data_IF_066050071369
#
_entry.id   IF_066050071369
#
_cell.length_a   1.000
_cell.length_b   1.000
_cell.length_c   1.000
_cell.angle_alpha   90.00
_cell.angle_beta   90.00
_cell.angle_gamma   90.00
#
_symmetry.space_group_name_H-M   'P 1'
#
loop_
_entity.id
_entity.type
_entity.pdbx_description
1 polymer ?
#
# COMPACT_ATOMS: atom_id res chain seq x y z
N UNK A 1 -47.32 -47.87 21.38
CA UNK A 1 -48.68 -46.83 21.16
C UNK A 1 -47.53 -46.03 20.31
N UNK A 2 -48.26 -46.34 19.07
CA UNK A 2 -47.63 -45.87 17.77
C UNK A 2 -48.01 -44.69 17.66
N UNK A 3 -47.51 -43.67 17.23
CA UNK A 3 -48.00 -42.15 16.19
C UNK A 3 -46.45 -41.42 16.20
N UNK A 4 -46.02 -40.90 15.20
CA UNK A 4 -46.00 -40.95 13.69
C UNK A 4 -45.17 -40.16 13.01
N UNK A 5 -43.71 -40.89 12.55
CA UNK A 5 -42.66 -40.14 11.78
C UNK A 5 -43.17 -39.52 10.34
N UNK A 6 -42.88 -38.19 10.44
CA UNK A 6 -42.76 -37.29 9.38
C UNK A 6 -40.91 -36.69 8.82
N UNK A 7 -40.48 -37.75 8.11
CA UNK A 7 -39.07 -36.98 7.49
C UNK A 7 -39.64 -36.05 6.27
N UNK A 8 -38.64 -35.02 6.12
CA UNK A 8 -38.63 -34.88 4.67
C UNK A 8 -37.58 -34.96 3.43
N UNK A 9 -38.82 -35.13 2.23
CA UNK A 9 -38.60 -35.66 0.96
C UNK A 9 -37.22 -34.93 0.72
N UNK A 10 -36.30 -35.40 -0.40
CA UNK A 10 -35.18 -34.83 -1.36
C UNK A 10 -36.01 -34.24 -2.28
N UNK A 11 -34.86 -33.45 -2.36
CA UNK A 11 -35.35 -32.41 -4.12
C UNK A 11 -35.19 -32.96 -5.32
N UNK A 12 -36.34 -32.44 -5.74
CA UNK A 12 -36.47 -33.36 -7.16
C UNK A 12 -35.44 -32.93 -8.33
N UNK A 13 -34.80 -33.19 -9.12
CA UNK A 13 -33.99 -33.13 -10.46
C UNK A 13 -34.76 -33.00 -11.17
N UNK A 14 -35.04 -31.46 -11.94
CA UNK A 14 -35.81 -31.41 -13.08
C UNK A 14 -34.92 -31.54 -14.45
N UNK A 15 -34.76 -32.63 -15.17
CA UNK A 15 -34.38 -32.84 -16.26
C UNK A 15 -34.88 -32.08 -17.71
N UNK A 16 -33.93 -31.17 -18.78
CA UNK A 16 -34.32 -30.72 -19.45
C UNK A 16 -34.12 -31.80 -21.10
N UNK A 17 -34.88 -31.80 -21.86
CA UNK A 17 -34.79 -32.49 -22.98
C UNK A 17 -33.89 -32.98 -24.06
N UNK A 18 -33.67 -33.82 -24.76
CA UNK A 18 -32.73 -34.68 -25.43
C UNK A 18 -33.59 -33.86 -27.21
N UNK A 19 -32.54 -33.53 -27.42
CA UNK A 19 -33.10 -33.63 -29.64
C UNK A 19 -32.15 -34.27 -29.99
N UNK A 20 -31.67 -34.96 -31.44
CA UNK A 20 -30.85 -36.07 -31.66
C UNK A 20 -29.53 -35.90 -32.50
N UNK A 21 -28.59 -36.35 -32.51
CA UNK A 21 -27.74 -36.45 -33.54
C UNK A 21 -27.85 -37.02 -34.81
N UNK A 22 -27.30 -36.26 -35.84
CA UNK A 22 -26.98 -36.44 -37.51
C UNK A 22 -26.24 -36.50 -37.54
N UNK A 23 -25.30 -37.20 -38.46
CA UNK A 23 -23.61 -37.98 -39.04
C UNK A 23 -23.55 -36.77 -40.03
N UNK A 24 -21.71 -37.23 -40.17
CA UNK A 24 -21.12 -37.03 -41.71
C UNK A 24 -20.97 -35.17 -41.91
N UNK A 25 -20.13 -34.82 -42.32
CA UNK A 25 -18.54 -35.79 -42.86
C UNK A 25 -17.43 -34.30 -43.12
N UNK A 26 -16.05 -34.79 -43.43
CA UNK A 26 -15.38 -34.41 -44.13
C UNK A 26 -14.11 -33.15 -43.53
N UNK A 27 -12.82 -34.06 -43.32
CA UNK A 27 -11.68 -33.08 -43.87
C UNK A 27 -11.04 -32.30 -42.56
N UNK A 28 -9.62 -33.12 -42.14
CA UNK A 28 -8.62 -32.36 -41.44
C UNK A 28 -7.60 -31.35 -42.51
N UNK A 29 -7.14 -30.47 -41.87
CA UNK A 29 -5.99 -30.37 -42.13
C UNK A 29 -5.40 -28.93 -40.95
N UNK A 30 -4.03 -29.50 -40.43
CA UNK A 30 -3.04 -29.23 -39.39
C UNK A 30 -2.95 -27.03 -39.85
N UNK A 31 -2.25 -26.72 -39.09
CA UNK A 31 -1.69 -25.26 -39.22
C UNK A 31 -0.84 -25.40 -37.85
N UNK A 32 0.66 -25.20 -38.54
CA UNK A 32 1.82 -25.07 -38.12
C UNK A 32 2.12 -24.17 -37.42
N UNK A 33 2.80 -24.30 -35.92
CA UNK A 33 3.22 -22.96 -35.87
C UNK A 33 4.82 -22.38 -36.39
N UNK A 34 4.69 -21.24 -36.40
CA UNK A 34 6.29 -20.69 -37.31
C UNK A 34 6.35 -19.42 -36.38
N UNK A 35 7.76 -19.60 -35.97
CA UNK A 35 8.85 -18.80 -35.41
C UNK A 35 9.59 -18.18 -36.42
N UNK A 36 9.68 -16.68 -35.74
CA UNK A 36 10.68 -15.98 -36.74
C UNK A 36 11.50 -15.30 -36.01
N UNK A 37 12.56 -15.61 -36.06
CA UNK A 37 14.04 -14.05 -35.75
C UNK A 37 14.38 -13.59 -36.81
N UNK A 38 14.83 -12.74 -36.56
CA UNK A 38 14.85 -11.31 -37.86
C UNK A 38 15.36 -10.93 -38.83
N UNK A 39 15.26 -10.13 -39.81
CA UNK A 39 16.69 -9.89 -40.46
C UNK A 39 16.13 -8.66 -41.04
N UNK A 40 16.74 -7.66 -40.57
CA UNK A 40 16.91 -5.83 -41.50
C UNK A 40 16.52 -6.55 -42.65
N UNK A 41 16.30 -4.99 -43.60
CA UNK A 41 17.08 -4.67 -44.62
C UNK A 41 16.01 -3.04 -45.49
N UNK A 42 16.76 -2.19 -44.89
CA UNK A 42 16.79 -0.61 -45.95
C UNK A 42 16.02 -1.45 -47.30
N UNK A 43 15.44 -0.22 -48.05
CA UNK A 43 15.86 0.76 -49.10
C UNK A 43 14.40 1.75 -49.69
N UNK A 44 14.64 3.05 -49.78
CA UNK A 44 14.48 3.49 -51.16
C UNK A 44 13.12 3.96 -51.47
N UNK A 45 12.83 5.35 -51.50
CA UNK A 45 12.24 6.35 -52.29
C UNK A 45 11.17 6.44 -53.08
N UNK A 46 11.29 7.76 -53.38
CA UNK A 46 10.37 8.28 -54.72
C UNK A 46 8.71 8.56 -54.52
N UNK A 47 8.30 9.40 -54.41
CA UNK A 47 7.73 10.48 -55.16
C UNK A 47 6.72 10.41 -56.36
N UNK A 48 5.47 10.59 -56.88
CA UNK A 48 5.17 11.33 -57.49
C UNK A 48 3.52 11.58 -56.86
N UNK A 49 3.21 13.03 -57.38
CA UNK A 49 2.16 14.37 -57.36
C UNK A 49 1.78 14.85 -58.77
N UNK A 50 0.14 14.48 -58.49
CA UNK A 50 -0.26 15.03 -59.60
C UNK A 50 -1.63 14.90 -59.66
N UNK A 51 -2.54 15.59 -59.25
CA UNK A 51 -4.10 16.67 -59.31
C UNK A 51 -4.83 16.21 -60.34
N UNK A 52 -6.80 16.69 -60.40
CA UNK A 52 -6.87 17.22 -59.32
C UNK A 52 -8.49 16.33 -59.06
N UNK A 53 -9.47 17.10 -58.92
CA UNK A 53 -10.84 16.82 -58.32
C UNK A 53 -11.77 16.50 -58.42
N UNK A 54 -12.54 15.34 -57.59
CA UNK A 54 -14.26 15.24 -57.40
C UNK A 54 -14.67 14.13 -56.54
N UNK A 55 -15.69 14.85 -55.61
CA UNK A 55 -17.06 14.39 -55.05
C UNK A 55 -16.51 12.74 -55.03
N UNK A 56 -16.81 12.29 -53.94
CA UNK A 56 -17.54 12.27 -52.23
C UNK A 56 -17.74 11.07 -51.78
N UNK A 57 -17.76 10.94 -50.34
CA UNK A 57 -18.21 9.87 -49.58
C UNK A 57 -17.44 8.70 -49.50
N UNK A 58 -16.43 7.97 -49.11
CA UNK A 58 -15.79 7.20 -48.03
C UNK A 58 -15.34 7.05 -46.69
N UNK A 59 -14.96 8.73 -46.46
CA UNK A 59 -13.85 8.26 -45.31
C UNK A 59 -14.58 9.30 -44.14
N UNK A 60 -15.90 8.92 -43.52
CA UNK A 60 -16.00 9.51 -42.32
C UNK A 60 -16.76 8.23 -41.34
N UNK A 61 -16.09 6.70 -41.32
CA UNK A 61 -16.68 6.34 -40.41
C UNK A 61 -15.49 5.39 -39.89
N UNK A 62 -14.39 6.27 -40.16
CA UNK A 62 -12.91 6.02 -39.10
C UNK A 62 -12.33 6.96 -38.16
N UNK A 63 -13.22 7.93 -37.83
CA UNK A 63 -12.20 9.20 -36.92
C UNK A 63 -13.32 9.59 -35.30
N UNK A 64 -14.17 8.46 -35.02
CA UNK A 64 -15.00 8.29 -33.51
C UNK A 64 -14.58 7.35 -33.08
N UNK A 65 -13.69 6.82 -32.91
CA UNK A 65 -12.91 5.71 -31.77
C UNK A 65 -12.26 5.85 -31.01
N UNK A 66 -11.88 7.52 -30.67
CA UNK A 66 -10.68 8.08 -29.72
C UNK A 66 -11.49 9.51 -29.12
N UNK A 67 -12.96 9.38 -28.72
CA UNK A 67 -12.77 10.12 -27.37
C UNK A 67 -13.87 9.70 -26.33
N UNK A 68 -13.53 8.87 -25.54
CA UNK A 68 -13.58 8.45 -24.60
C UNK A 68 -12.74 8.72 -23.37
N UNK A 69 -11.64 9.30 -23.39
CA UNK A 69 -10.28 9.07 -22.21
C UNK A 69 -10.86 10.39 -21.49
N UNK A 70 -11.37 9.79 -20.05
CA UNK A 70 -11.49 10.41 -18.77
C UNK A 70 -10.60 11.27 -18.56
N UNK A 71 -10.88 12.39 -18.56
CA UNK A 71 -10.17 13.76 -18.54
C UNK A 71 -9.76 13.85 -17.40
N UNK A 72 -9.10 13.44 -16.27
CA UNK A 72 -8.66 13.24 -15.14
C UNK A 72 -7.43 14.44 -15.04
N UNK A 73 -6.81 14.61 -16.08
CA UNK A 73 -5.30 15.97 -16.14
C UNK A 73 -6.04 17.14 -15.82
N UNK A 74 -7.11 17.81 -16.48
CA UNK A 74 -8.01 18.89 -16.41
C UNK A 74 -8.24 19.55 -14.81
N UNK A 75 -8.59 18.34 -13.99
CA UNK A 75 -9.07 18.73 -13.02
C UNK A 75 -7.72 18.64 -11.72
N UNK A 76 -6.50 18.28 -12.02
CA UNK A 76 -5.64 18.72 -11.26
C UNK A 76 -4.66 19.49 -11.89
N UNK A 77 -5.06 20.37 -13.12
CA UNK A 77 -4.80 21.58 -13.32
C UNK A 77 -5.42 22.96 -12.66
N UNK A 78 -6.27 22.53 -11.92
CA UNK A 78 -7.14 23.92 -11.31
C UNK A 78 -7.20 23.76 -10.09
N UNK A 79 -5.77 22.88 -9.24
CA UNK A 79 -5.30 23.61 -7.86
C UNK A 79 -3.85 23.98 -8.14
N UNK A 80 -3.31 24.02 -9.20
CA UNK A 80 -2.19 25.09 -9.11
C UNK A 80 -2.56 26.25 -8.35
N UNK A 81 -1.88 27.21 -7.33
CA UNK A 81 -2.16 28.44 -7.20
C UNK A 81 -1.28 29.13 -8.03
N UNK A 82 -2.25 30.11 -8.71
CA UNK A 82 -1.71 30.82 -9.43
C UNK A 82 -0.96 31.96 -9.17
N UNK A 83 0.29 31.76 -8.67
CA UNK A 83 1.81 33.29 -8.29
C UNK A 83 1.29 34.17 -9.30
N UNK A 84 0.57 34.97 -8.51
CA UNK A 84 0.55 36.72 -9.14
C UNK A 84 1.86 36.75 -9.63
N UNK A 85 1.63 37.72 -10.71
CA UNK A 85 2.96 38.44 -11.44
C UNK A 85 4.33 39.51 -10.70
N UNK A 86 5.23 38.39 -10.41
CA UNK A 86 6.72 39.60 -9.72
C UNK A 86 7.37 39.53 -11.12
N UNK A 87 7.88 40.49 -11.17
CA UNK A 87 9.14 40.70 -12.14
C UNK A 87 10.20 39.62 -12.23
N UNK A 88 10.44 39.32 -13.46
CA UNK A 88 11.89 38.17 -13.56
C UNK A 88 12.45 38.74 -12.93
N UNK A 89 13.54 37.89 -12.09
CA UNK A 89 14.89 38.39 -10.97
C UNK A 89 15.62 37.68 -12.83
N UNK A 90 16.75 38.41 -12.69
CA UNK A 90 17.67 37.87 -13.34
C UNK A 90 18.33 35.77 -13.21
N UNK A 91 17.49 35.39 -14.08
CA UNK A 91 17.65 33.92 -13.69
C UNK A 91 18.80 33.04 -14.15
N UNK A 92 20.24 34.19 -14.81
CA UNK A 92 21.10 34.05 -15.31
C UNK A 92 22.17 32.94 -14.55
N UNK A 93 21.97 32.95 -13.04
CA UNK A 93 23.27 32.46 -12.27
C UNK A 93 22.16 31.08 -10.91
N UNK A 94 20.74 30.72 -11.10
CA UNK A 94 20.37 30.32 -10.36
C UNK A 94 20.22 28.57 -11.19
N UNK A 95 21.16 27.51 -10.25
CA UNK A 95 21.17 26.50 -10.51
C UNK A 95 19.68 25.81 -9.47
N UNK A 96 18.58 25.61 -10.45
CA UNK A 96 17.90 24.72 -9.83
C UNK A 96 18.26 23.27 -9.51
N UNK A 97 18.30 22.45 -8.58
CA UNK A 97 18.42 21.23 -8.68
C UNK A 97 17.70 20.34 -9.55
N UNK A 98 18.52 19.67 -10.27
CA UNK A 98 17.82 19.01 -11.26
C UNK A 98 17.24 18.36 -10.88
N UNK A 99 15.51 18.14 -10.97
CA UNK A 99 14.78 17.02 -10.48
C UNK A 99 15.00 15.90 -10.90
N UNK A 100 15.84 14.92 -10.17
CA UNK A 100 16.67 13.59 -9.99
C UNK A 100 15.15 12.64 -10.55
N UNK A 101 14.45 12.43 -11.83
CA UNK A 101 14.56 11.54 -11.95
C UNK A 101 15.21 10.53 -12.24
N UNK A 102 14.85 9.19 -11.57
CA UNK A 102 15.77 7.92 -11.96
C UNK A 102 16.92 7.95 -12.43
N UNK A 103 18.11 7.94 -12.41
CA UNK A 103 18.91 7.28 -12.67
C UNK A 103 19.70 6.15 -11.75
N UNK A 104 19.10 5.25 -12.37
CA UNK A 104 19.88 3.81 -11.92
C UNK A 104 21.05 3.69 -12.62
N UNK A 105 21.32 4.00 -14.06
CA UNK A 105 22.62 3.39 -14.58
C UNK A 105 24.02 3.69 -13.66
N UNK A 106 24.31 4.42 -13.19
CA UNK A 106 25.05 4.81 -12.02
C UNK A 106 25.37 4.13 -11.24
N UNK A 107 24.47 3.45 -10.52
CA UNK A 107 24.27 2.63 -9.41
C UNK A 107 24.16 1.03 -9.90
N UNK A 108 24.30 1.62 -11.25
CA UNK A 108 24.37 -0.36 -11.30
C UNK A 108 25.51 -0.68 -12.17
N UNK A 109 26.86 0.15 -12.73
CA UNK A 109 27.99 0.56 -12.90
C UNK A 109 28.64 -1.41 -12.38
N UNK A 110 28.95 -1.89 -13.43
CA UNK A 110 29.67 -3.34 -13.37
C UNK A 110 29.25 -4.63 -12.64
N UNK A 111 28.50 -5.49 -13.22
CA UNK A 111 28.91 -6.78 -13.39
C UNK A 111 27.71 -7.73 -13.65
N UNK A 112 27.77 -8.33 -15.01
CA UNK A 112 27.20 -9.43 -15.07
C UNK A 112 28.01 -10.41 -15.26
N UNK A 113 28.27 -11.38 -14.03
CA UNK A 113 29.25 -12.35 -13.98
C UNK A 113 28.57 -13.81 -15.03
N UNK A 114 29.63 -14.10 -15.93
CA UNK A 114 29.43 -15.14 -16.42
C UNK A 114 29.63 -16.65 -15.75
N UNK A 115 28.75 -16.85 -14.89
CA UNK A 115 28.94 -17.85 -13.89
C UNK A 115 29.02 -19.12 -14.56
N UNK A 116 30.37 -20.33 -14.42
CA UNK A 116 30.49 -21.58 -14.88
C UNK A 116 29.62 -22.89 -13.88
N UNK A 117 29.45 -23.46 -14.53
CA UNK A 117 29.22 -24.74 -14.28
C UNK A 117 29.21 -25.43 -12.66
N UNK A 118 28.62 -25.37 -12.09
CA UNK A 118 29.30 -26.17 -10.64
C UNK A 118 27.97 -26.47 -10.05
N UNK A 119 27.72 -27.78 -9.11
CA UNK A 119 26.99 -28.92 -8.51
C UNK A 119 25.56 -27.91 -8.03
N UNK A 120 24.54 -29.28 -8.28
CA UNK A 120 23.30 -29.52 -8.92
C UNK A 120 22.44 -29.11 -7.12
N UNK A 121 23.16 -28.97 -5.79
CA UNK A 121 22.41 -28.84 -5.00
C UNK A 121 22.52 -27.49 -4.77
N UNK A 122 23.66 -27.04 -5.41
CA UNK A 122 23.81 -25.31 -5.30
C UNK A 122 23.00 -24.52 -5.96
N UNK A 123 22.83 -24.98 -7.16
CA UNK A 123 21.69 -24.86 -8.27
C UNK A 123 19.84 -24.85 -8.30
N UNK A 124 19.30 -25.79 -7.09
CA UNK A 124 18.23 -25.89 -6.50
C UNK A 124 18.53 -25.12 -5.32
N UNK A 125 19.41 -25.03 -4.49
CA UNK A 125 19.38 -23.59 -3.64
C UNK A 125 19.61 -21.92 -3.57
N UNK A 126 19.99 -22.00 -4.84
CA UNK A 126 20.29 -20.90 -6.01
C UNK A 126 18.72 -20.97 -6.48
N UNK A 127 18.04 -21.73 -7.18
CA UNK A 127 16.65 -21.41 -7.99
C UNK A 127 15.44 -20.93 -6.83
N UNK A 128 15.53 -21.72 -5.51
CA UNK A 128 14.88 -21.42 -4.33
C UNK A 128 14.79 -20.18 -3.41
N UNK A 129 16.03 -19.80 -3.12
CA UNK A 129 16.58 -18.20 -3.06
C UNK A 129 15.93 -17.41 -4.21
N UNK A 130 16.25 -17.52 -5.19
CA UNK A 130 16.06 -16.47 -6.28
C UNK A 130 14.17 -16.52 -6.28
N UNK A 131 13.31 -17.41 -5.54
CA UNK A 131 12.21 -17.56 -5.37
C UNK A 131 11.96 -16.48 -4.86
N UNK A 132 11.20 -14.96 -5.61
CA UNK A 132 10.37 -14.21 -4.83
C UNK A 132 9.23 -14.53 -4.09
N UNK A 133 8.70 -15.59 -3.93
CA UNK A 133 8.18 -16.75 -3.06
C UNK A 133 8.22 -16.74 -1.58
N UNK A 134 9.79 -16.88 -1.61
CA UNK A 134 10.31 -17.37 -0.23
C UNK A 134 10.34 -16.00 0.38
N UNK A 135 11.10 -14.83 -0.24
CA UNK A 135 11.16 -13.42 0.22
C UNK A 135 9.35 -13.49 0.86
N UNK A 136 8.47 -13.39 -0.08
CA UNK A 136 7.16 -12.88 0.51
C UNK A 136 6.65 -13.69 1.64
N UNK A 137 7.12 -14.74 2.03
CA UNK A 137 6.99 -15.95 3.08
C UNK A 137 8.06 -14.97 4.37
N UNK A 138 9.20 -14.66 4.26
CA UNK A 138 9.40 -14.16 5.18
C UNK A 138 9.25 -12.86 5.34
N UNK A 139 8.83 -12.13 4.44
CA UNK A 139 8.32 -10.77 4.98
C UNK A 139 6.95 -10.64 5.48
N UNK A 140 6.00 -11.83 5.46
CA UNK A 140 5.12 -11.78 6.00
C UNK A 140 4.90 -12.12 7.17
N UNK A 141 5.77 -13.39 7.46
CA UNK A 141 6.06 -13.73 9.08
C UNK A 141 6.63 -12.54 9.36
N UNK A 142 8.20 -12.11 9.18
CA UNK A 142 8.16 -10.92 9.52
C UNK A 142 7.53 -9.43 10.32
N UNK A 143 6.50 -9.14 9.52
CA UNK A 143 5.57 -7.82 9.78
C UNK A 143 4.41 -8.66 10.65
N UNK A 144 4.24 -9.56 10.85
CA UNK A 144 3.32 -9.87 11.46
C UNK A 144 3.68 -10.64 13.37
N UNK A 145 4.87 -10.90 13.16
CA UNK A 145 5.65 -11.44 14.43
C UNK A 145 5.78 -9.53 14.86
N UNK A 146 6.01 -8.49 13.79
CA UNK A 146 6.47 -7.08 14.35
C UNK A 146 5.26 -6.33 15.24
N UNK A 147 3.66 -6.90 14.84
CA UNK A 147 2.54 -6.45 14.55
C UNK A 147 1.89 -6.90 16.03
N UNK A 148 2.26 -8.39 15.92
CA UNK A 148 1.83 -9.10 17.51
C UNK A 148 2.93 -8.37 18.71
N UNK A 149 3.98 -7.71 18.55
CA UNK A 149 5.09 -7.38 19.15
C UNK A 149 4.70 -5.86 20.06
N UNK A 150 4.18 -5.09 18.87
CA UNK A 150 3.56 -3.63 19.31
C UNK A 150 2.33 -3.96 20.25
N UNK A 151 1.00 -4.63 19.21
CA UNK A 151 0.10 -4.70 20.19
C UNK A 151 0.04 -5.82 21.38
N UNK A 152 1.31 -6.49 21.49
CA UNK A 152 1.48 -7.51 22.72
C UNK A 152 2.57 -5.90 23.97
N UNK A 153 2.96 -4.96 23.36
CA UNK A 153 3.10 -4.08 24.14
C UNK A 153 2.96 -2.96 24.53
N UNK A 154 1.65 -2.54 23.56
CA UNK A 154 0.66 -1.35 23.86
C UNK A 154 -0.30 -2.07 25.34
N UNK A 155 -0.52 -3.26 24.88
CA UNK A 155 -1.77 -4.27 25.95
C UNK A 155 -0.86 -4.22 27.71
N UNK A 156 0.97 -4.59 27.10
CA UNK A 156 1.74 -4.01 28.93
C UNK A 156 1.72 -2.77 29.13
N UNK A 157 1.68 -1.62 28.10
CA UNK A 157 1.75 -0.22 28.89
C UNK A 157 0.37 0.12 29.56
N UNK A 158 -1.21 -0.46 28.60
CA UNK A 158 -2.35 -0.37 29.38
C UNK A 158 -2.38 -1.12 30.27
N UNK A 159 -2.18 -2.19 30.98
CA UNK A 159 -2.16 -3.05 32.04
C UNK A 159 -1.56 -2.20 33.15
N UNK A 160 -0.16 -1.84 32.61
CA UNK A 160 0.84 -0.66 33.53
C UNK A 160 -0.38 0.79 33.83
N UNK A 161 -0.40 1.22 33.14
CA UNK A 161 -1.69 2.27 33.31
C UNK A 161 -2.74 2.38 34.38
N UNK A 162 -3.04 1.20 34.46
CA UNK A 162 -4.60 0.74 35.07
C UNK A 162 -3.71 0.35 36.36
N UNK A 163 -2.83 -0.04 36.96
CA UNK A 163 -1.85 -0.50 37.76
C UNK A 163 -1.65 0.95 38.55
N UNK A 164 -0.73 2.13 37.82
CA UNK A 164 -0.46 2.89 38.39
C UNK A 164 -1.62 3.70 38.83
N UNK A 165 -2.97 4.07 37.91
CA UNK A 165 -4.05 4.48 38.60
C UNK A 165 -4.71 4.05 39.68
N UNK A 166 -4.14 2.95 40.19
CA UNK A 166 -5.30 2.28 40.91
C UNK A 166 -4.23 2.02 42.30
N UNK A 167 -3.19 2.96 42.16
CA UNK A 167 -2.70 3.22 43.38
C UNK A 167 -3.15 4.66 44.45
N UNK A 168 -3.70 5.03 43.73
CA UNK A 168 -3.95 6.54 44.27
C UNK A 168 -4.99 6.27 44.73
N UNK A 169 -4.93 6.62 46.51
CA UNK A 169 -5.87 6.28 47.32
C UNK A 169 -7.38 6.97 47.76
N UNK A 170 -7.28 8.03 46.75
CA UNK A 170 -8.61 9.34 46.67
C UNK A 170 -8.32 9.73 45.45
N UNK A 171 -9.23 10.18 44.54
CA UNK A 171 -9.91 10.40 43.35
C UNK A 171 -9.34 11.23 42.62
N UNK A 172 -8.71 12.32 43.23
CA UNK A 172 -7.94 13.65 43.13
C UNK A 172 -6.50 12.68 42.86
N UNK A 173 -5.81 11.71 43.51
CA UNK A 173 -4.60 11.41 43.03
C UNK A 173 -5.28 10.14 41.81
N UNK A 174 -5.83 9.90 41.73
CA UNK A 174 -6.14 8.59 40.98
C UNK A 174 -6.46 9.62 39.68
N UNK A 175 -7.03 10.42 39.20
CA UNK A 175 -6.97 11.18 38.23
C UNK A 175 -5.67 12.05 37.99
N UNK A 176 -5.14 12.42 38.74
CA UNK A 176 -3.31 12.70 38.55
C UNK A 176 -2.42 12.03 38.00
N UNK A 177 -2.84 10.43 38.77
CA UNK A 177 -1.89 9.38 38.15
C UNK A 177 -2.11 8.63 37.21
N UNK A 178 -3.76 8.86 36.53
CA UNK A 178 -4.16 9.02 35.22
C UNK A 178 -3.49 9.58 34.09
N UNK A 179 -3.95 10.90 34.40
CA UNK A 179 -3.38 11.90 33.66
C UNK A 179 -2.09 11.73 33.66
N UNK A 180 -1.28 11.80 34.17
CA UNK A 180 0.34 12.32 34.95
C UNK A 180 1.36 10.94 33.64
N UNK A 181 0.39 9.37 33.96
CA UNK A 181 1.01 8.35 33.68
C UNK A 181 1.04 9.10 31.78
N UNK A 182 -0.34 9.23 31.15
CA UNK A 182 -0.68 9.20 29.49
C UNK A 182 0.38 10.25 29.01
N UNK A 183 0.53 11.44 29.59
CA UNK A 183 1.57 12.81 29.27
C UNK A 183 2.73 11.64 29.23
N UNK A 184 3.24 11.54 30.11
CA UNK A 184 4.69 10.53 30.50
C UNK A 184 5.14 9.79 29.46
N UNK A 185 4.25 8.57 29.04
CA UNK A 185 4.23 7.77 28.52
C UNK A 185 4.26 8.39 26.77
N UNK A 186 3.23 9.61 26.43
CA UNK A 186 3.18 10.08 25.23
C UNK A 186 4.73 10.89 25.21
N UNK A 187 5.19 11.78 26.28
CA UNK A 187 6.26 12.47 25.74
C UNK A 187 7.29 11.76 25.48
N UNK A 188 7.81 10.72 26.44
CA UNK A 188 8.84 9.49 26.03
C UNK A 188 8.78 9.00 24.67
N UNK A 189 7.47 8.53 23.63
CA UNK A 189 7.19 8.52 22.82
C UNK A 189 7.84 9.51 21.36
N UNK A 190 7.50 10.95 21.61
CA UNK A 190 7.77 11.86 21.12
C UNK A 190 9.21 12.04 21.37
N UNK A 191 9.68 12.22 22.21
CA UNK A 191 11.62 11.95 22.81
C UNK A 191 11.89 11.23 22.00
N UNK A 192 11.49 9.75 22.17
CA UNK A 192 12.37 8.64 20.99
C UNK A 192 12.08 9.22 19.64
N UNK A 193 11.23 9.24 19.00
CA UNK A 193 10.86 9.79 17.80
C UNK A 193 11.62 10.76 17.06
N UNK A 194 12.45 11.82 17.94
CA UNK A 194 12.85 12.75 17.91
C UNK A 194 14.29 12.60 17.49
N UNK A 195 14.80 12.17 18.49
CA UNK A 195 15.97 11.50 18.68
C UNK A 195 16.96 10.59 17.68
N UNK A 196 15.88 10.03 17.70
CA UNK A 196 16.48 8.62 16.77
C UNK A 196 15.96 8.68 15.55
N UNK A 197 15.18 9.14 14.82
CA UNK A 197 15.05 9.47 13.87
C UNK A 197 13.60 10.12 13.39
N UNK A 198 13.66 11.74 13.04
CA UNK A 198 12.53 12.46 12.99
C UNK A 198 11.91 12.33 11.46
N UNK A 199 12.12 11.44 10.27
CA UNK A 199 11.21 11.20 9.34
C UNK A 199 10.21 10.11 9.66
N UNK A 200 10.60 9.14 10.90
CA UNK A 200 9.85 8.36 11.02
C UNK A 200 8.25 9.41 11.62
N UNK A 201 8.54 10.17 12.16
CA UNK A 201 6.73 10.80 12.09
C UNK A 201 6.29 10.99 11.50
N UNK A 202 4.62 10.70 11.75
CA UNK A 202 3.08 11.11 10.99
C UNK A 202 2.66 9.49 10.57
N UNK A 203 2.00 9.06 9.83
CA UNK A 203 1.42 7.89 9.09
C UNK A 203 2.56 7.10 8.20
N UNK A 204 3.00 7.47 7.64
CA UNK A 204 4.07 7.62 6.40
C UNK A 204 2.82 6.54 5.03
N UNK A 205 2.09 6.52 5.00
CA UNK A 205 1.02 6.11 3.79
C UNK A 205 1.28 7.15 2.21
N UNK A 206 1.08 8.73 2.95
CA UNK A 206 1.28 9.47 1.75
C UNK A 206 2.86 9.61 1.12
N UNK A 207 4.17 8.99 2.21
CA UNK A 207 5.39 9.51 1.57
C UNK A 207 5.63 7.73 0.90
N UNK A 208 5.01 6.62 1.22
CA UNK A 208 4.93 5.63 0.63
C UNK A 208 4.22 5.56 -0.75
N UNK A 209 3.00 6.11 -0.61
CA UNK A 209 2.83 7.01 -2.03
C UNK A 209 3.20 7.30 -3.23
N UNK A 210 4.37 8.22 -2.36
CA UNK A 210 5.32 9.00 -3.42
C UNK A 210 6.24 7.90 -3.59
N UNK A 211 6.89 7.15 -3.06
CA UNK A 211 7.91 6.30 -3.49
C UNK A 211 7.19 5.22 -4.05
N UNK A 212 6.06 4.53 -4.27
CA UNK A 212 5.57 3.69 -5.30
C UNK A 212 5.32 4.15 -6.70
N UNK A 213 4.88 5.70 -6.63
CA UNK A 213 4.87 6.69 -7.61
C UNK A 213 6.33 7.28 -8.18
N UNK A 214 7.25 6.43 -8.05
CA UNK A 214 8.72 6.62 -8.10
C UNK A 214 9.60 7.31 -7.74
N UNK A 215 9.39 8.48 -6.69
CA UNK A 215 9.65 9.49 -6.20
C UNK A 215 11.02 8.91 -4.78
N UNK A 216 11.85 9.06 -4.75
CA UNK A 216 13.16 8.71 -3.54
C UNK A 216 13.23 9.99 -2.78
N UNK A 217 12.47 8.98 -1.68
CA UNK A 217 12.87 9.55 -0.16
C UNK A 217 13.99 9.20 0.57
N UNK A 218 15.15 10.07 0.40
CA UNK A 218 16.46 9.36 1.26
C UNK A 218 16.23 9.04 3.17
N UNK A 219 17.01 8.01 3.24
CA UNK A 219 16.75 7.81 4.69
C UNK A 219 15.46 7.26 5.44
N UNK A 220 14.41 6.97 4.46
CA UNK A 220 12.90 7.07 5.11
C UNK A 220 12.94 5.57 5.61
N UNK A 221 12.98 4.79 4.26
CA UNK A 221 13.00 3.02 4.36
C UNK A 221 13.82 2.52 5.06
N UNK A 222 14.96 3.30 6.43
CA UNK A 222 16.08 2.68 6.65
C UNK A 222 15.52 2.10 7.96
N UNK A 223 16.61 1.12 8.91
CA UNK A 223 16.48 0.62 9.76
C UNK A 223 16.16 1.09 11.14
N UNK A 224 16.91 2.61 11.32
CA UNK A 224 16.43 3.17 11.89
C UNK A 224 15.34 3.86 12.57
N UNK A 225 14.37 4.12 11.33
CA UNK A 225 13.11 4.63 10.98
C UNK A 225 12.28 3.27 11.63
N UNK A 226 12.53 2.08 11.36
CA UNK A 226 12.15 1.28 11.54
C UNK A 226 11.66 1.04 13.42
N UNK A 227 13.06 1.63 14.23
CA UNK A 227 12.88 1.31 15.67
C UNK A 227 12.23 2.63 16.19
N UNK A 228 12.48 3.73 15.24
CA UNK A 228 11.43 4.76 15.99
C UNK A 228 10.54 4.99 15.63
N UNK A 229 10.01 4.15 14.57
CA UNK A 229 8.72 4.58 14.53
C UNK A 229 7.77 3.50 15.42
N UNK A 230 8.58 1.88 15.51
CA UNK A 230 7.77 1.01 16.21
C UNK A 230 7.59 1.37 17.99
N UNK A 231 8.86 1.91 18.20
CA UNK A 231 8.77 2.48 19.73
C UNK A 231 7.53 4.07 19.92
N UNK A 232 7.98 4.79 18.84
CA UNK A 232 7.06 5.93 18.88
C UNK A 232 5.67 5.72 18.78
N UNK A 233 5.05 4.49 18.06
CA UNK A 233 3.70 3.84 17.83
C UNK A 233 3.26 3.66 19.26
N UNK A 234 4.20 2.69 19.61
CA UNK A 234 3.69 1.66 21.19
C UNK A 234 3.16 2.98 22.05
N UNK A 235 4.56 4.22 22.47
CA UNK A 235 3.66 4.99 23.43
C UNK A 235 2.68 5.56 22.84
N UNK A 236 2.92 6.24 21.60
CA UNK A 236 1.35 6.97 21.05
C UNK A 236 0.24 5.80 21.42
N UNK A 237 0.18 4.63 21.38
CA UNK A 237 -0.80 3.68 20.98
C UNK A 237 -1.33 3.83 23.25
N UNK A 238 -0.30 2.96 23.47
CA UNK A 238 -0.02 3.22 25.02
C UNK A 238 -0.64 4.20 25.80
N UNK A 239 0.11 5.83 25.70
CA UNK A 239 -0.51 6.71 26.20
C UNK A 239 -2.24 6.77 26.09
N UNK A 240 -2.88 6.25 24.74
CA UNK A 240 -4.45 6.09 24.63
C UNK A 240 -5.05 7.53 23.75
N UNK A 241 -4.01 7.93 23.30
CA UNK A 241 -3.55 9.13 22.03
C UNK A 241 -5.02 8.95 20.96
N UNK A 242 -5.75 9.50 20.59
CA UNK A 242 -7.00 8.75 19.38
C UNK A 242 -5.54 8.97 18.25
N UNK A 243 -5.12 7.64 18.26
CA UNK A 243 -4.28 7.51 16.78
C UNK A 243 -4.89 6.09 15.82
N UNK A 244 -4.47 6.28 14.74
CA UNK A 244 -4.72 4.48 14.30
C UNK A 244 -3.24 4.05 14.00
N UNK A 245 -3.35 2.79 14.11
CA UNK A 245 -1.95 1.87 13.97
C UNK A 245 -1.65 1.75 11.96
N UNK A 246 -2.70 1.42 11.56
CA UNK A 246 -2.76 1.14 10.14
C UNK A 246 -1.77 1.95 9.32
N UNK A 247 -1.64 2.95 8.92
CA UNK A 247 -0.60 3.81 8.24
C UNK A 247 0.27 3.36 8.61
N UNK A 248 1.39 3.64 10.20
CA UNK A 248 2.59 3.31 10.53
C UNK A 248 2.49 1.78 10.41
N UNK A 249 1.75 1.01 10.31
CA UNK A 249 2.26 -0.77 10.08
C UNK A 249 2.50 -0.86 8.21
N UNK A 250 1.88 0.01 7.51
CA UNK A 250 2.41 0.40 6.19
C UNK A 250 3.32 0.22 5.99
N UNK A 251 4.35 1.43 6.49
CA UNK A 251 5.25 1.88 6.40
C UNK A 251 6.05 1.05 7.13
N UNK A 252 6.04 0.30 8.41
CA UNK A 252 6.89 -0.45 9.12
C UNK A 252 7.07 -1.97 8.33
N UNK A 253 6.01 -2.34 7.62
CA UNK A 253 6.40 -3.55 6.87
C UNK A 253 6.98 -2.83 5.52
N UNK A 254 6.93 -1.77 5.20
CA UNK A 254 7.49 -1.69 3.75
C UNK A 254 9.67 -1.06 4.57
N UNK A 255 9.88 -1.10 5.06
CA UNK A 255 10.64 -0.89 5.60
C UNK A 255 11.47 -2.22 5.85
N UNK A 256 10.60 -3.45 6.60
CA UNK A 256 10.76 -4.41 6.75
C UNK A 256 11.56 -5.30 5.15
N UNK A 257 10.27 -4.95 4.14
CA UNK A 257 11.10 -5.13 3.29
C UNK A 257 12.07 -4.67 2.49
N UNK A 258 12.55 -3.16 2.43
CA UNK A 258 13.41 -2.64 2.22
C UNK A 258 14.88 -3.66 2.95
N UNK A 259 14.77 -3.77 3.94
CA UNK A 259 15.73 -4.22 4.79
C UNK A 259 15.83 -5.69 4.88
N UNK A 260 14.91 -6.38 4.15
CA UNK A 260 14.90 -7.42 3.85
C UNK A 260 15.76 -8.13 1.94
N UNK A 261 15.47 -6.55 1.39
CA UNK A 261 16.42 -6.59 0.13
C UNK A 261 17.70 -6.19 0.02
N UNK A 262 18.33 -5.46 1.37
CA UNK A 262 20.04 -5.41 1.69
C UNK A 262 20.82 -6.91 2.06
N UNK A 263 19.32 -7.82 2.61
CA UNK A 263 20.66 -9.13 3.09
C UNK A 263 20.90 -9.48 1.47
N UNK A 264 22.41 -10.19 1.38
CA UNK A 264 22.94 -10.89 0.51
C UNK A 264 22.45 -12.04 -0.40
N UNK A 265 20.90 -12.55 0.25
CA UNK A 265 20.09 -13.60 -0.27
C UNK A 265 19.28 -12.81 -1.34
N UNK A 266 18.67 -11.69 -1.11
CA UNK A 266 17.59 -11.54 -1.74
C UNK A 266 17.98 -10.32 -3.34
N UNK A 267 19.42 -9.90 -3.15
CA UNK A 267 20.34 -9.50 -3.98
C UNK A 267 19.84 -9.31 -5.53
N UNK A 268 19.15 -10.08 -5.94
CA UNK A 268 19.01 -10.51 -7.03
C UNK A 268 17.47 -9.74 -7.37
N UNK A 269 16.61 -9.77 -6.22
CA UNK A 269 15.52 -8.70 -6.63
C UNK A 269 15.78 -7.42 -6.27
N UNK A 270 16.48 -6.86 -5.49
CA UNK A 270 17.26 -5.65 -5.51
C UNK A 270 17.88 -4.79 -7.06
N UNK A 271 18.10 -5.91 -7.64
CA UNK A 271 19.11 -5.67 -8.30
C UNK A 271 17.89 -5.44 -9.96
N UNK A 272 16.43 -5.26 -9.61
CA UNK A 272 15.61 -5.10 -10.60
C UNK A 272 14.74 -4.29 -9.72
N UNK A 273 14.85 -2.85 -10.65
CA UNK A 273 13.60 -1.52 -9.96
C UNK A 273 12.27 -2.38 -9.76
N UNK A 274 11.83 -3.49 -11.05
CA UNK A 274 10.36 -3.64 -10.99
C UNK A 274 10.13 -4.43 -9.98
N UNK A 275 11.09 -5.77 -9.40
CA UNK A 275 10.59 -6.24 -8.37
C UNK A 275 10.63 -5.83 -7.27
N UNK A 276 11.82 -4.86 -6.50
CA UNK A 276 11.95 -4.41 -5.80
C UNK A 276 10.62 -3.05 -5.72
N UNK A 277 9.87 -3.00 -6.54
CA UNK A 277 8.21 -2.22 -6.54
C UNK A 277 7.36 -2.76 -6.25
N UNK A 278 7.42 -4.35 -6.85
CA UNK A 278 6.65 -5.43 -6.51
C UNK A 278 7.13 -5.82 -4.83
N UNK A 279 8.00 -5.89 -4.77
CA UNK A 279 7.88 -6.09 -3.47
C UNK A 279 7.62 -5.14 -2.17
N UNK A 280 8.14 -4.06 -2.34
CA UNK A 280 7.17 -2.73 -1.47
C UNK A 280 5.64 -2.62 -1.43
N UNK A 281 4.83 -3.20 -2.43
CA UNK A 281 3.43 -2.80 -2.87
C UNK A 281 3.21 -4.24 -1.96
N UNK A 282 3.78 -5.26 -2.18
CA UNK A 282 3.42 -7.00 -1.66
C UNK A 282 3.47 -6.22 -0.08
N UNK A 283 4.30 -5.68 0.45
CA UNK A 283 4.91 -5.04 1.70
C UNK A 283 3.71 -4.12 2.32
N UNK A 284 3.22 -3.48 1.16
CA UNK A 284 2.09 -2.50 1.64
C UNK A 284 1.09 -3.33 2.31
N UNK A 285 0.46 -4.14 1.02
CA UNK A 285 -0.48 -5.11 1.20
C UNK A 285 -0.10 -5.56 2.47
N UNK A 286 0.48 -6.69 3.11
CA UNK A 286 0.43 -7.25 4.19
C UNK A 286 1.05 -6.08 5.81
N UNK A 287 0.72 -5.28 5.80
CA UNK A 287 1.31 -4.07 6.71
C UNK A 287 -0.30 -3.43 6.70
N UNK A 288 -1.38 -3.73 6.18
CA UNK A 288 -2.55 -3.48 6.32
C UNK A 288 -3.21 -4.39 6.63
N UNK A 289 -3.01 -5.76 6.45
CA UNK A 289 -3.49 -6.97 6.71
C UNK A 289 -2.70 -7.32 8.23
N UNK A 290 -1.56 -7.26 8.43
CA UNK A 290 -1.44 -7.11 9.88
C UNK A 290 -1.92 -6.10 10.87
N UNK A 291 -2.18 -4.85 10.51
CA UNK A 291 -3.22 -4.20 11.35
C UNK A 291 -4.55 -4.60 11.31
N UNK A 292 -5.09 -5.40 10.40
CA UNK A 292 -6.73 -5.58 10.62
C UNK A 292 -6.87 -6.88 10.05
N UNK A 293 -5.94 -7.91 10.05
CA UNK A 293 -6.53 -8.96 9.94
C UNK A 293 -7.14 -9.72 8.28
N UNK A 294 -6.91 -8.32 7.25
CA UNK A 294 -7.84 -8.70 6.54
C UNK A 294 -7.20 -8.86 5.12
N UNK A 295 -6.39 -9.98 4.21
CA UNK A 295 -5.90 -10.16 3.31
C UNK A 295 -6.65 -9.56 1.87
N UNK A 296 -7.82 -9.72 1.62
CA UNK A 296 -8.07 -9.39 0.79
C UNK A 296 -8.20 -7.76 0.42
N UNK A 297 -8.69 -6.51 1.69
CA UNK A 297 -8.57 -5.61 2.02
C UNK A 297 -7.10 -5.03 1.68
N UNK A 298 -5.87 -5.84 2.27
CA UNK A 298 -4.90 -5.35 2.25
C UNK A 298 -4.32 -5.17 1.13
N UNK A 299 -4.80 -6.30 -0.31
CA UNK A 299 -4.07 -6.21 -1.31
C UNK A 299 -4.71 -4.78 -2.54
N UNK A 300 -6.14 -4.98 -1.89
CA UNK A 300 -7.06 -3.38 -2.58
C UNK A 300 -6.03 -2.39 -1.99
N UNK A 301 -6.33 -2.36 -1.26
CA UNK A 301 -5.43 -1.34 -0.40
C UNK A 301 -3.69 -0.91 -1.11
N UNK A 302 -3.04 -2.10 -1.48
CA UNK A 302 -2.29 -1.89 -1.95
C UNK A 302 -2.09 -1.32 -3.52
N UNK A 303 -3.49 -1.79 -3.89
CA UNK A 303 -3.61 -1.72 -5.63
C UNK A 303 -3.92 0.12 -5.29
N UNK A 304 -4.66 0.65 -4.75
CA UNK A 304 -5.20 1.82 -4.65
C UNK A 304 -4.04 2.81 -4.22
N UNK A 305 -3.00 2.69 -3.17
CA UNK A 305 -1.65 3.29 -3.11
C UNK A 305 -0.93 3.17 -4.26
N UNK A 306 -1.18 2.32 -5.17
CA UNK A 306 -0.09 2.23 -6.25
C UNK A 306 -0.54 3.02 -7.59
N UNK A 307 0.13 4.19 -7.20
CA UNK A 307 -0.77 5.28 -8.48
C UNK A 307 -0.77 5.62 -9.80
N UNK A 308 0.69 4.11 -10.31
CA UNK A 308 0.86 4.20 -12.00
C UNK A 308 0.11 2.80 -12.78
N UNK A 309 0.36 2.12 -12.39
CA UNK A 309 0.37 0.21 -12.49
C UNK A 309 0.31 -0.35 -11.83
N UNK A 310 -0.33 -1.73 -11.70
CA UNK A 310 -0.59 -2.64 -10.81
C UNK A 310 -0.59 -4.14 -11.77
N UNK A 311 0.85 -5.04 -11.88
CA UNK A 311 0.93 -6.00 -12.64
C UNK A 311 -0.28 -7.09 -11.79
N UNK A 312 -1.30 -8.06 -12.71
CA UNK A 312 -2.04 -8.87 -12.34
C UNK A 312 -1.44 -9.99 -11.44
N UNK A 313 0.43 -9.99 -11.99
CA UNK A 313 1.08 -11.42 -11.37
C UNK A 313 1.25 -10.80 -10.20
N UNK A 314 1.68 -9.74 -9.44
CA UNK A 314 1.54 -9.03 -8.40
C UNK A 314 0.71 -9.19 -7.37
N UNK A 315 -0.91 -8.88 -8.13
CA UNK A 315 -2.01 -9.09 -7.02
C UNK A 315 -1.65 -10.58 -6.21
N UNK A 316 -1.99 -11.73 -7.29
CA UNK A 316 -1.78 -13.34 -6.20
C UNK A 316 -0.36 -13.02 -5.24
N UNK A 317 1.25 -12.42 -5.43
CA UNK A 317 1.79 -12.44 -4.75
C UNK A 317 1.60 -11.78 -3.23
N UNK A 318 0.94 -10.61 -3.47
CA UNK A 318 0.47 -9.99 -2.50
C UNK A 318 -0.61 -10.40 -1.31
N UNK A 319 -1.60 -11.07 -2.18
CA UNK A 319 -2.13 -11.65 -1.52
C UNK A 319 -1.91 -13.04 -0.58
N UNK A 320 -1.49 -13.95 -1.13
CA UNK A 320 -0.47 -14.72 -0.88
C UNK A 320 0.73 -14.33 0.86
N UNK A 321 1.36 -13.35 0.44
CA UNK A 321 2.44 -12.96 1.37
C UNK A 321 1.40 -12.58 2.62
N UNK A 322 0.17 -11.52 2.05
CA UNK A 322 -0.87 -12.00 2.97
C UNK A 322 -1.62 -12.64 3.87
N UNK A 323 -1.32 -13.46 3.29
CA UNK A 323 -2.31 -14.81 3.59
C UNK A 323 -1.49 -15.41 5.01
N UNK A 324 -0.42 -15.14 4.49
CA UNK A 324 0.68 -15.71 5.02
C UNK A 324 0.93 -14.97 6.51
N UNK A 325 0.71 -13.98 6.52
CA UNK A 325 0.89 -12.97 7.62
C UNK A 325 -0.48 -13.14 8.62
N UNK A 326 -1.28 -13.11 8.24
CA UNK A 326 -2.81 -13.71 8.89
C UNK A 326 -2.33 -14.96 9.73
N UNK A 327 -1.96 -15.65 8.66
CA UNK A 327 -1.86 -17.53 9.45
C UNK A 327 -1.21 -16.68 10.67
N UNK A 328 0.05 -16.40 10.60
CA UNK A 328 1.29 -16.01 11.35
C UNK A 328 1.19 -15.71 12.58
N UNK A 329 0.16 -14.05 12.39
CA UNK A 329 -0.68 -13.19 13.67
C UNK A 329 -1.62 -14.29 14.44
N UNK A 330 -2.21 -15.09 12.92
CA UNK A 330 -3.31 -16.23 14.76
C UNK A 330 -2.56 -16.75 15.12
N UNK A 331 -1.69 -17.44 14.90
CA UNK A 331 -0.68 -18.61 15.51
C UNK A 331 -0.08 -18.08 16.42
N UNK A 332 0.53 -16.84 16.38
CA UNK A 332 1.14 -15.95 17.79
C UNK A 332 0.10 -15.76 18.66
N UNK A 333 -1.23 -15.30 18.16
CA UNK A 333 -2.28 -15.18 19.37
C UNK A 333 -2.88 -16.31 19.96
N UNK A 334 -2.79 -17.90 19.30
CA UNK A 334 -3.04 -18.60 20.06
C UNK A 334 -1.88 -19.34 21.14
N UNK A 335 -0.52 -18.99 20.67
CA UNK A 335 0.47 -19.15 21.45
C UNK A 335 0.40 -18.74 22.94
N UNK A 336 -0.24 -17.25 22.69
CA UNK A 336 -0.40 -16.32 23.68
C UNK A 336 -1.51 -16.68 25.02
N UNK A 337 -2.48 -17.68 24.37
CA UNK A 337 -3.46 -18.21 25.49
C UNK A 337 -4.49 -16.92 25.25
N UNK A 338 -4.58 -16.62 24.09
CA UNK A 338 -5.33 -15.53 23.53
C UNK A 338 -6.17 -15.88 22.16
N UNK A 339 -7.48 -16.20 22.85
CA UNK A 339 -8.15 -16.72 21.14
C UNK A 339 -9.30 -16.17 20.62
N UNK A 340 -8.56 -14.88 20.45
CA UNK A 340 -8.76 -13.50 19.98
C UNK A 340 -9.48 -14.37 18.06
N UNK A 341 -10.20 -14.20 17.54
CA UNK A 341 -10.40 -14.33 16.45
C UNK A 341 -9.52 -13.42 15.36
N UNK A 342 -8.84 -13.53 14.08
CA UNK A 342 -8.27 -12.70 13.19
C UNK A 342 -8.99 -11.42 12.76
N UNK A 343 -9.86 -11.80 12.72
CA UNK A 343 -10.80 -10.27 12.09
C UNK A 343 -11.21 -9.81 14.17
N UNK A 344 -10.88 -8.52 13.80
CA UNK A 344 -10.96 -7.31 15.24
C UNK A 344 -12.05 -7.05 15.76
N UNK A 345 -13.25 -7.31 14.61
CA UNK A 345 -14.76 -7.67 15.10
C UNK A 345 -15.62 -8.58 14.66
N UNK A 346 -15.88 -9.57 15.28
CA UNK A 346 -16.71 -10.02 14.87
C UNK A 346 -18.33 -9.56 15.32
N UNK A 347 -19.29 -9.61 14.30
CA UNK A 347 -20.47 -9.38 14.30
C UNK A 347 -21.54 -10.60 13.46
N UNK A 348 -22.26 -11.19 14.58
CA UNK A 348 -23.28 -12.49 14.15
C UNK A 348 -24.65 -11.96 14.42
N UNK A 349 -25.12 -11.02 13.21
CA UNK A 349 -26.37 -10.42 12.82
C UNK A 349 -27.16 -10.79 11.81
N UNK A 350 -28.17 -11.04 11.95
CA UNK A 350 -28.91 -11.29 10.48
C UNK A 350 -29.82 -10.35 10.22
N UNK A 351 -28.89 -9.67 8.86
CA UNK A 351 -29.62 -8.04 8.79
C UNK A 351 -30.32 -8.68 7.56
N UNK A 352 -31.90 -8.72 8.03
CA UNK A 352 -32.71 -8.59 6.27
C UNK A 352 -33.35 -6.91 6.26
N UNK A 353 -32.59 -6.59 5.42
CA UNK A 353 -32.74 -5.02 4.25
C UNK A 353 -34.27 -5.16 3.75
N UNK A 354 -34.59 -4.31 4.57
CA UNK A 354 -35.84 -3.62 3.68
C UNK A 354 -35.40 -2.79 2.36
N UNK A 355 -36.25 -2.59 1.24
CA UNK A 355 -36.09 -1.43 0.59
C UNK A 355 -35.83 -0.23 0.80
N UNK A 356 -36.92 0.17 1.57
CA UNK A 356 -36.43 1.82 2.17
C UNK A 356 -35.24 2.24 3.12
N UNK A 357 -35.30 1.39 3.98
CA UNK A 357 -33.41 1.41 4.88
C UNK A 357 -32.32 1.35 3.23
N UNK A 358 -32.25 1.14 2.42
CA UNK A 358 -31.18 1.40 1.36
C UNK A 358 -31.27 2.94 1.12
N UNK A 359 -32.62 3.69 1.04
CA UNK A 359 -32.74 4.97 0.84
C UNK A 359 -31.96 5.92 2.09
N UNK A 360 -32.31 5.22 2.94
CA UNK A 360 -31.64 5.98 4.35
C UNK A 360 -30.41 5.49 4.68
N UNK A 361 -29.57 4.53 4.16
CA UNK A 361 -28.18 4.39 4.08
C UNK A 361 -27.37 5.11 3.13
N UNK A 362 -28.56 5.27 1.84
CA UNK A 362 -27.43 6.47 1.20
C UNK A 362 -28.11 8.00 1.40
N UNK A 363 -28.93 8.49 2.06
CA UNK A 363 -28.64 9.44 3.00
C UNK A 363 -27.91 9.84 4.05
N UNK A 364 -27.35 8.46 4.82
CA UNK A 364 -25.91 8.47 5.76
C UNK A 364 -25.16 8.30 5.12
N UNK A 365 -24.53 7.91 3.91
CA UNK A 365 -23.81 7.72 3.29
C UNK A 365 -23.33 9.47 2.40
N UNK A 366 -24.18 10.17 2.18
CA UNK A 366 -24.16 11.22 1.81
C UNK A 366 -23.69 12.07 3.20
N UNK A 367 -24.64 11.97 4.11
CA UNK A 367 -24.08 13.17 5.05
C UNK A 367 -22.79 12.93 5.94
N UNK A 368 -21.93 11.45 5.87
CA UNK A 368 -20.98 11.28 6.14
C UNK A 368 -19.80 11.39 5.04
N UNK A 369 -20.23 11.98 4.19
CA UNK A 369 -19.53 12.11 3.21
C UNK A 369 -19.20 13.75 3.53
N UNK A 370 -20.23 14.50 3.25
CA UNK A 370 -20.47 16.03 3.92
C UNK A 370 -19.62 16.27 5.20
N UNK A 371 -19.80 15.07 5.91
CA UNK A 371 -18.94 15.56 7.58
C UNK A 371 -17.49 14.88 7.08
N UNK A 372 -17.03 14.14 6.36
CA UNK A 372 -15.53 14.16 6.30
C UNK A 372 -15.04 14.71 5.75
N UNK A 373 -15.35 15.14 4.47
CA UNK A 373 -15.08 16.83 3.11
C UNK A 373 -14.97 17.85 4.59
N UNK A 374 -15.45 18.10 5.38
CA UNK A 374 -15.92 19.39 6.53
C UNK A 374 -14.44 19.02 7.12
N UNK A 375 -14.04 17.84 8.11
CA UNK A 375 -12.93 16.83 8.60
C UNK A 375 -11.72 17.56 7.79
N UNK A 376 -11.33 17.34 6.59
CA UNK A 376 -10.74 17.12 6.39
C UNK A 376 -9.70 18.50 5.33
N UNK A 377 -10.75 19.51 5.35
CA UNK A 377 -10.71 21.28 5.04
C UNK A 377 -10.46 21.56 6.82
N UNK A 378 -11.13 20.69 7.49
CA UNK A 378 -10.75 21.42 8.87
C UNK A 378 -9.01 21.08 9.35
N UNK A 379 -9.07 20.09 9.28
CA UNK A 379 -7.63 19.37 9.73
C UNK A 379 -6.45 20.21 8.44
N UNK A 380 -6.82 20.52 7.40
CA UNK A 380 -6.15 21.13 6.16
C UNK A 380 -5.72 22.66 6.44
N UNK A 381 -6.59 23.14 7.16
CA UNK A 381 -6.36 24.78 7.39
C UNK A 381 -5.81 24.50 9.25
N UNK A 382 -5.93 23.87 9.85
CA UNK A 382 -4.90 23.85 11.21
C UNK A 382 -3.67 23.46 10.95
N UNK A 383 -3.25 22.41 9.75
CA UNK A 383 -2.29 22.44 9.48
C UNK A 383 -1.27 23.04 8.99
N UNK A 384 -1.77 23.92 8.14
CA UNK A 384 -1.66 25.21 7.32
C UNK A 384 -1.14 26.39 8.20
N UNK A 385 -1.99 26.68 8.88
CA UNK A 385 -1.99 27.65 10.22
C UNK A 385 -0.49 26.80 11.29
N UNK A 386 -0.26 25.57 11.65
CA UNK A 386 1.05 25.29 12.74
C UNK A 386 1.80 25.41 11.66
N UNK A 387 2.01 25.52 10.16
CA UNK A 387 3.10 25.46 9.41
C UNK A 387 3.66 26.98 9.42
N UNK A 388 2.50 27.83 9.23
CA UNK A 388 3.06 29.21 9.21
C UNK A 388 3.79 29.76 10.51
N UNK A 389 3.24 29.40 11.57
CA UNK A 389 3.68 29.86 12.53
C UNK A 389 5.14 28.89 13.42
N UNK A 390 5.12 27.68 13.07
CA UNK A 390 6.28 27.44 13.12
C UNK A 390 7.55 27.71 12.37
N UNK A 391 7.08 28.40 10.41
CA UNK A 391 7.85 29.16 9.88
C UNK A 391 8.38 30.33 10.46
N UNK A 392 7.16 31.08 11.20
CA UNK A 392 7.40 32.41 11.97
C UNK A 392 8.90 32.11 13.00
N UNK A 393 8.65 31.21 14.08
CA UNK A 393 9.13 31.04 14.47
C UNK A 393 10.66 30.60 14.18
N UNK A 394 11.17 29.98 13.44
CA UNK A 394 12.12 29.54 12.31
C UNK A 394 12.86 30.99 11.99
N UNK A 395 12.11 31.73 11.62
CA UNK A 395 13.00 32.99 11.16
C UNK A 395 13.49 33.97 12.12
N UNK A 396 12.26 34.08 12.98
CA UNK A 396 12.60 34.76 14.25
C UNK A 396 13.97 34.26 15.14
N UNK A 397 13.69 33.22 15.16
CA UNK A 397 15.13 32.33 15.46
C UNK A 397 16.45 32.78 14.90
N UNK A 398 16.35 32.55 13.42
CA UNK A 398 17.72 33.27 12.84
C UNK A 398 17.98 34.39 12.01
N UNK A 399 16.94 35.77 12.81
CA UNK A 399 17.21 36.80 13.05
C UNK A 399 17.58 37.07 14.28
N UNK A 400 17.72 36.61 15.06
CA UNK A 400 18.63 36.21 16.50
C UNK A 400 19.54 36.13 16.62
N UNK A 401 20.21 35.22 15.69
CA UNK A 401 21.53 34.80 15.66
C UNK A 401 22.71 35.15 14.61
N UNK A 402 21.98 37.03 13.76
CA UNK A 402 22.51 37.93 13.47
C UNK A 402 22.87 38.94 14.29
N UNK A 403 23.79 38.51 14.97
CA UNK A 403 24.48 40.07 15.99
C UNK A 403 25.42 40.03 16.03
#
# INVERSE_FOLDING_TARGET
MNIGETRPAPPSVTTSPVVPAIEGDGETVQVHMLNRRGSSLSDGRDSLSGLPPSTGSQSRLQRNASSHLYDFDSAFDAYRPSISSMHPPDLRNVVIPQETKWQWNDVVGQQVPTTNRRHGYDLITYTLFRSSWVFLVVLGVMSSVLAFLVDAAVGGIATLHILVTNLGGHWIAQVLLYVGYRILILLLGVTLTFFICPNAAGSGIPEMRSILGGFVLPHYLSGLALVAKCLGLTCALGSGLSIGKEGPFVHLSCIIANQLLRLNLFKDIRRSPDLTHHALSAACAVGVTAAFGTPIGGVLFSIEVTTTYYMTSNYWRAFFCSVVGVIMFRWLNMLSGNDRNVSLFTTDAEFHFHSLESGLFLLLAVGCGGLAGVFVRTYSWINHFRRRYVEQIKTQHLSGIRL
#
